data_IF_851882079389
#
_entry.id   IF_851882079389
#
_cell.length_a   1.000
_cell.length_b   1.000
_cell.length_c   1.000
_cell.angle_alpha   90.00
_cell.angle_beta   90.00
_cell.angle_gamma   90.00
#
_symmetry.space_group_name_H-M   'P 1'
#
loop_
_entity.id
_entity.type
_entity.pdbx_description
1 polymer ?
#
# COMPACT_ATOMS: atom_id res chain seq x y z
N UNK A 1 14.02 33.38 16.66
CA UNK A 1 14.62 31.95 17.37
C UNK A 1 13.40 30.88 16.94
N UNK A 2 14.00 29.71 16.22
CA UNK A 2 13.04 28.51 15.97
C UNK A 2 13.09 27.85 17.05
N UNK A 3 11.64 27.22 17.48
CA UNK A 3 11.41 26.12 18.54
C UNK A 3 11.24 24.71 18.20
N UNK A 4 12.50 24.16 18.49
CA UNK A 4 12.95 22.83 17.70
C UNK A 4 12.15 21.65 18.40
N UNK A 5 11.31 21.69 19.44
CA UNK A 5 9.71 20.63 20.21
C UNK A 5 8.52 21.00 19.37
N UNK A 6 8.82 22.43 18.44
CA UNK A 6 7.71 22.47 17.93
C UNK A 6 7.55 21.83 16.39
N UNK A 7 8.67 22.07 15.84
CA UNK A 7 9.02 20.86 14.44
C UNK A 7 8.90 19.97 14.59
N UNK A 8 9.83 19.00 15.94
CA UNK A 8 9.38 17.48 16.50
C UNK A 8 7.68 17.57 16.24
N UNK A 9 7.17 18.36 17.19
CA UNK A 9 5.71 17.86 17.32
C UNK A 9 4.76 18.13 16.22
N UNK A 10 4.91 18.65 14.98
CA UNK A 10 5.19 18.93 13.50
C UNK A 10 5.20 17.44 12.57
N UNK A 11 6.06 16.68 12.78
CA UNK A 11 7.03 15.99 12.35
C UNK A 11 6.10 14.38 12.63
N UNK A 12 5.94 14.56 13.86
CA UNK A 12 5.20 13.20 14.95
C UNK A 12 3.80 13.41 13.95
N UNK A 13 2.95 14.76 14.13
CA UNK A 13 1.48 14.26 13.61
C UNK A 13 1.30 14.25 12.26
N UNK A 14 2.91 14.55 11.07
CA UNK A 14 3.01 13.84 9.80
C UNK A 14 3.34 12.14 9.94
N UNK A 15 4.00 11.96 10.88
CA UNK A 15 3.90 10.56 11.19
C UNK A 15 3.05 9.26 11.11
N UNK A 16 2.26 10.42 12.19
CA UNK A 16 0.82 9.10 12.80
C UNK A 16 -0.19 9.16 11.63
N UNK A 17 -0.35 10.80 10.35
CA UNK A 17 -1.67 10.59 9.49
C UNK A 17 -0.89 9.96 8.52
N UNK A 18 0.45 9.92 8.26
CA UNK A 18 1.03 8.61 7.16
C UNK A 18 1.03 7.40 7.44
N UNK A 19 1.14 7.04 9.06
CA UNK A 19 1.43 5.50 9.56
C UNK A 19 -0.58 5.03 9.59
N UNK A 20 -1.44 5.97 9.96
CA UNK A 20 -2.47 5.72 9.78
C UNK A 20 -3.01 5.37 8.18
N UNK A 21 -2.76 6.11 6.85
CA UNK A 21 -2.76 5.80 5.66
C UNK A 21 -1.99 4.64 5.22
N UNK A 22 -0.90 4.04 5.51
CA UNK A 22 -0.15 3.31 4.98
C UNK A 22 -0.92 2.34 5.80
N UNK A 23 -2.10 1.74 6.74
CA UNK A 23 -2.69 0.77 7.56
C UNK A 23 -3.75 0.48 6.73
N UNK A 24 -4.41 1.68 6.55
CA UNK A 24 -5.84 1.71 5.79
C UNK A 24 -5.15 0.92 4.02
N UNK A 25 -4.26 1.40 3.44
CA UNK A 25 -3.92 1.11 2.17
C UNK A 25 -3.81 -0.61 2.55
N UNK A 26 -2.86 -0.90 3.62
CA UNK A 26 -2.49 -2.17 3.73
C UNK A 26 -4.13 -3.41 3.89
N UNK A 27 -4.83 -2.52 5.01
CA UNK A 27 -6.19 -3.30 5.14
C UNK A 27 -6.56 -3.65 3.43
N UNK A 28 -6.90 -2.45 3.08
CA UNK A 28 -7.33 -2.17 1.54
C UNK A 28 -7.15 -3.30 0.20
N UNK A 29 -5.80 -3.21 0.08
CA UNK A 29 -4.94 -4.40 -0.41
C UNK A 29 -4.96 -5.61 0.35
N UNK A 30 -6.33 -6.67 -0.05
CA UNK A 30 -6.32 -8.13 0.54
C UNK A 30 -5.73 -9.02 -0.49
N UNK A 31 -4.16 -8.58 -0.82
CA UNK A 31 -3.01 -9.95 -1.36
C UNK A 31 -1.88 -10.20 -1.33
N UNK A 32 -0.99 -10.45 -1.38
CA UNK A 32 -0.04 -10.47 -1.10
C UNK A 32 1.32 -10.27 -2.77
N UNK A 33 1.55 -9.06 -2.82
CA UNK A 33 2.53 -8.32 -3.81
C UNK A 33 4.00 -7.61 -3.38
N UNK A 34 4.69 -8.37 -4.10
CA UNK A 34 6.46 -8.08 -3.38
C UNK A 34 6.19 -7.80 -2.19
N UNK A 35 6.80 -6.56 -1.29
CA UNK A 35 7.36 -6.26 0.21
C UNK A 35 5.72 -6.16 1.09
N UNK A 36 4.51 -5.97 0.21
CA UNK A 36 3.02 -6.51 1.33
C UNK A 36 2.78 -7.68 1.08
N UNK A 37 2.60 -8.31 2.46
CA UNK A 37 2.65 -9.52 2.44
C UNK A 37 1.24 -10.07 3.88
N UNK A 38 1.04 -11.03 3.20
CA UNK A 38 -0.76 -11.27 4.00
C UNK A 38 -0.28 -12.72 4.00
N UNK A 39 -0.36 -13.19 5.18
CA UNK A 39 -0.52 -14.37 5.72
C UNK A 39 -1.68 -15.38 5.06
N UNK A 40 -2.83 -15.03 4.93
CA UNK A 40 -4.12 -14.94 4.37
C UNK A 40 -3.77 -15.08 3.23
N UNK A 41 -3.45 -14.43 2.39
CA UNK A 41 -2.87 -14.55 0.35
C UNK A 41 -1.70 -15.13 0.28
N UNK A 42 -1.51 -16.04 0.70
CA UNK A 42 -0.26 -17.00 0.47
C UNK A 42 -0.66 -18.51 0.22
N UNK A 43 0.27 -18.79 -1.11
CA UNK A 43 0.45 -20.00 -1.50
C UNK A 43 0.73 -21.48 -0.43
N UNK A 44 0.56 -22.45 -1.20
CA UNK A 44 0.39 -23.54 0.11
C UNK A 44 2.50 -23.53 0.53
N UNK A 45 2.99 -23.06 -0.29
CA UNK A 45 4.58 -23.01 0.34
C UNK A 45 5.01 -21.32 0.93
N UNK A 46 4.17 -20.96 1.44
CA UNK A 46 4.80 -19.72 2.12
C UNK A 46 5.08 -18.62 1.49
N UNK A 47 4.71 -18.84 -0.18
CA UNK A 47 5.23 -17.35 -0.92
C UNK A 47 4.02 -16.36 -1.39
N UNK A 48 4.12 -15.28 -1.44
CA UNK A 48 3.02 -14.18 -1.61
C UNK A 48 2.40 -14.88 -2.59
N UNK A 49 1.45 -14.42 -2.87
CA UNK A 49 -0.01 -15.03 -3.81
C UNK A 49 -0.73 -13.61 -4.14
N UNK A 50 -0.07 -13.24 -5.11
CA UNK A 50 -0.62 -12.11 -6.27
C UNK A 50 -2.39 -12.25 -6.46
N UNK A 51 -2.97 -11.02 -6.38
CA UNK A 51 -4.30 -11.56 -7.09
C UNK A 51 -5.03 -10.11 -8.02
N UNK A 52 -3.72 -10.31 -9.29
CA UNK A 52 -4.14 -9.78 -10.49
C UNK A 52 -5.40 -9.54 -11.29
N UNK A 53 -6.76 -10.40 -10.81
CA UNK A 53 -7.90 -9.90 -11.07
C UNK A 53 -8.16 -8.62 -10.21
N UNK A 54 -8.19 -8.42 -8.86
CA UNK A 54 -8.71 -6.99 -8.32
C UNK A 54 -7.88 -6.47 -7.58
N UNK A 55 -6.43 -6.62 -7.78
CA UNK A 55 -5.25 -5.37 -7.35
C UNK A 55 -4.22 -5.11 -8.28
N UNK A 56 -4.71 -5.39 -9.70
CA UNK A 56 -3.36 -4.87 -11.08
C UNK A 56 -3.82 -3.54 -11.03
N UNK A 57 -3.65 -2.75 -10.32
CA UNK A 57 -3.76 -1.25 -10.04
C UNK A 57 -2.82 -0.45 -9.09
N UNK A 58 -2.15 0.92 -9.53
CA UNK A 58 -1.58 1.63 -8.78
C UNK A 58 -2.58 2.14 -7.78
N UNK A 59 -2.62 2.24 -6.61
CA UNK A 59 -3.25 3.15 -5.41
C UNK A 59 -2.15 4.31 -5.58
N UNK A 60 -3.06 5.55 -5.52
CA UNK A 60 -2.79 6.97 -4.56
C UNK A 60 -3.90 7.58 -3.66
N UNK A 61 -3.49 7.82 -2.92
CA UNK A 61 -4.77 8.62 -1.74
C UNK A 61 -4.79 9.99 -1.83
N UNK A 62 -5.91 10.75 -1.80
CA UNK A 62 -6.24 12.01 -2.22
C UNK A 62 -6.42 12.60 -0.48
N UNK A 63 -5.76 13.10 0.05
CA UNK A 63 -6.11 14.06 1.01
C UNK A 63 -7.54 14.87 1.44
N UNK A 64 -8.65 14.39 1.87
CA UNK A 64 -9.86 14.84 1.92
C UNK A 64 -10.26 15.81 3.41
N UNK A 65 -8.95 15.49 4.15
CA UNK A 65 -9.38 16.04 5.71
C UNK A 65 -8.73 15.23 6.48
N UNK A 66 -9.26 15.26 8.07
CA UNK A 66 -7.75 14.43 8.86
C UNK A 66 -8.84 12.99 8.92
N UNK A 67 -8.13 12.29 8.48
CA UNK A 67 -8.39 10.80 8.45
C UNK A 67 -9.29 10.48 7.29
N UNK A 68 -9.37 11.53 6.52
CA UNK A 68 -10.60 11.21 5.13
C UNK A 68 -10.00 11.59 4.10
N UNK A 69 -9.80 9.98 3.07
CA UNK A 69 -8.60 9.70 2.17
C UNK A 69 -9.72 9.53 0.87
N UNK A 70 -9.61 9.79 -0.03
CA UNK A 70 -9.92 9.60 -1.66
C UNK A 70 -8.95 8.19 -1.90
N UNK A 71 -9.37 7.40 -2.50
CA UNK A 71 -8.68 5.72 -3.12
C UNK A 71 -8.85 6.36 -4.73
N UNK A 72 -7.90 7.13 -5.43
CA UNK A 72 -7.55 6.78 -7.07
C UNK A 72 -6.78 5.64 -7.19
N UNK A 73 -7.59 4.70 -8.51
CA UNK A 73 -6.64 3.74 -8.67
C UNK A 73 -6.54 3.91 -10.39
N UNK A 74 -5.42 3.44 -10.59
CA UNK A 74 -4.77 3.70 -11.92
C UNK A 74 -4.67 2.40 -12.41
N UNK A 75 -5.12 1.30 -13.60
CA UNK A 75 -5.41 0.50 -13.70
C UNK A 75 -3.42 0.44 -14.45
N UNK A 76 -3.12 -1.05 -14.11
CA UNK A 76 -2.03 -1.82 -14.32
C UNK A 76 -2.44 -2.35 -16.05
N UNK A 77 -1.58 -1.80 -17.26
CA UNK A 77 -1.97 -2.50 -18.62
C UNK A 77 -0.60 -3.26 -18.94
N UNK A 78 -0.36 -4.59 -19.42
CA UNK A 78 0.60 -5.07 -19.65
C UNK A 78 0.44 -5.65 -20.96
N UNK A 79 0.96 -4.76 -22.17
CA UNK A 79 0.83 -5.03 -23.45
C UNK A 79 1.99 -5.89 -24.19
N UNK A 80 3.18 -6.04 -23.39
CA UNK A 80 4.70 -6.37 -23.95
C UNK A 80 4.76 -7.73 -23.08
N UNK A 81 4.38 -7.85 -21.91
CA UNK A 81 5.21 -8.78 -21.13
C UNK A 81 4.23 -9.10 -19.71
N UNK A 82 3.51 -10.01 -20.31
CA UNK A 82 1.86 -10.39 -19.30
C UNK A 82 2.84 -10.80 -17.95
N UNK A 83 2.33 -10.43 -16.43
CA UNK A 83 2.38 -11.02 -15.35
C UNK A 83 2.14 -12.28 -15.36
N UNK A 84 3.78 -13.01 -14.49
CA UNK A 84 3.37 -14.46 -14.39
C UNK A 84 3.53 -14.57 -13.02
N UNK A 85 2.95 -15.62 -12.12
CA UNK A 85 3.31 -15.75 -11.11
C UNK A 85 4.72 -16.23 -10.23
N UNK A 86 5.57 -15.00 -9.49
CA UNK A 86 6.70 -15.08 -9.18
C UNK A 86 6.84 -16.71 -8.58
N UNK A 87 7.83 -17.70 -8.50
CA UNK A 87 7.99 -18.35 -7.81
C UNK A 87 9.74 -18.37 -7.55
N UNK A 88 10.74 -18.70 -5.96
CA UNK A 88 12.02 -18.68 -6.09
C UNK A 88 12.40 -20.24 -6.06
N UNK A 89 11.28 -21.43 -5.91
CA UNK A 89 11.95 -22.52 -6.29
C UNK A 89 12.49 -22.51 -7.75
#
# INVERSE_FOLDING_TARGET
>A
EMNPELDKAGRVADFIELGELMCKDALNRRESCGGHFREESQTEDGEAQRDDANFSYVAAWEFKGESDWNLVKEDLNFEIVKPTQRSYK
#
